data_IF_407506908744
#
_entry.id   IF_407506908744
#
_cell.length_a   1.000
_cell.length_b   1.000
_cell.length_c   1.000
_cell.angle_alpha   90.00
_cell.angle_beta   90.00
_cell.angle_gamma   90.00
#
_symmetry.space_group_name_H-M   'P 1'
#
loop_
_entity.id
_entity.type
_entity.pdbx_description
1 polymer ?
#
# COMPACT_ATOMS: atom_id res chain seq x y z
N UNK A 1 -63.46 9.79 48.98
CA UNK A 1 -63.68 8.75 48.34
C UNK A 1 -63.39 8.61 47.01
N UNK A 2 -63.08 8.03 45.97
CA UNK A 2 -63.93 6.39 45.58
C UNK A 2 -65.57 6.76 44.93
N UNK A 3 -65.40 6.11 43.64
CA UNK A 3 -64.37 5.68 42.48
C UNK A 3 -65.33 5.20 41.82
N UNK A 4 -64.63 4.71 40.45
CA UNK A 4 -64.84 3.91 39.17
C UNK A 4 -66.25 4.40 38.70
N UNK A 5 -66.77 4.21 37.23
CA UNK A 5 -66.56 2.66 36.49
C UNK A 5 -67.85 2.99 35.48
N UNK A 6 -67.69 2.67 33.84
CA UNK A 6 -66.69 1.85 33.26
C UNK A 6 -66.98 2.12 31.61
N UNK A 7 -65.64 1.73 30.89
CA UNK A 7 -66.40 1.53 29.14
C UNK A 7 -67.81 1.43 28.50
N UNK A 8 -67.35 2.01 27.58
CA UNK A 8 -67.73 0.89 26.12
C UNK A 8 -67.16 1.38 24.84
N UNK A 9 -66.15 1.08 23.64
CA UNK A 9 -66.27 -0.16 23.00
C UNK A 9 -66.41 0.38 21.80
N UNK A 10 -65.87 0.66 20.67
CA UNK A 10 -65.86 0.47 19.23
C UNK A 10 -64.10 0.90 18.87
N UNK A 11 -62.84 -0.38 18.47
CA UNK A 11 -63.12 -1.19 17.77
C UNK A 11 -62.66 -1.10 16.25
N UNK A 12 -61.51 -1.47 15.94
CA UNK A 12 -60.62 -1.04 14.52
C UNK A 12 -60.87 -0.31 13.93
N UNK A 13 -59.75 -0.01 13.00
CA UNK A 13 -58.56 -0.86 12.42
C UNK A 13 -57.44 -0.70 12.41
N UNK A 14 -56.40 -1.70 12.25
CA UNK A 14 -55.14 -1.67 12.55
C UNK A 14 -54.60 -0.62 10.94
N UNK A 15 -53.29 0.11 11.47
CA UNK A 15 -52.50 0.33 10.27
C UNK A 15 -51.00 0.64 10.65
N UNK A 16 -50.39 -0.53 11.37
CA UNK A 16 -49.06 -0.60 11.89
C UNK A 16 -47.99 -0.30 10.74
N UNK A 17 -47.76 1.14 10.46
CA UNK A 17 -46.38 1.30 9.48
C UNK A 17 -45.46 1.27 10.69
N UNK A 18 -45.18 0.15 11.23
CA UNK A 18 -43.36 -0.71 11.33
C UNK A 18 -42.85 -0.36 10.14
N UNK A 19 -41.99 0.90 10.66
CA UNK A 19 -40.79 1.08 9.06
C UNK A 19 -39.90 0.14 9.73
N UNK A 20 -40.04 -0.97 8.96
CA UNK A 20 -38.85 -2.10 8.94
C UNK A 20 -37.98 -1.44 7.58
N UNK A 21 -37.02 -0.14 8.43
CA UNK A 21 -36.16 -0.31 7.26
C UNK A 21 -35.14 -1.36 7.20
N UNK A 22 -34.59 -1.89 6.42
CA UNK A 22 -34.19 -3.17 6.10
C UNK A 22 -32.75 -2.73 6.66
N UNK A 23 -32.50 -3.09 7.53
CA UNK A 23 -30.89 -2.91 8.16
C UNK A 23 -29.97 -3.51 7.10
N UNK A 24 -29.86 -2.28 6.08
CA UNK A 24 -28.26 -2.24 5.05
C UNK A 24 -27.11 -2.34 6.16
N UNK A 25 -26.07 -3.37 6.21
CA UNK A 25 -25.55 -3.20 7.29
C UNK A 25 -24.54 -2.21 7.07
N UNK A 26 -24.49 -1.12 8.30
CA UNK A 26 -24.50 0.42 7.51
C UNK A 26 -22.86 0.06 7.71
N UNK A 27 -22.37 1.67 6.85
CA UNK A 27 -20.86 1.62 7.18
C UNK A 27 -19.93 1.45 7.96
N UNK A 28 -20.84 1.58 9.19
CA UNK A 28 -20.14 1.61 10.60
C UNK A 28 -19.74 0.28 10.78
N UNK A 29 -20.59 -0.24 10.81
CA UNK A 29 -20.17 -2.33 11.14
C UNK A 29 -19.26 -2.59 10.36
N UNK A 30 -18.92 -2.31 9.06
CA UNK A 30 -17.49 -2.41 8.35
C UNK A 30 -16.20 -2.06 9.34
N UNK A 31 -16.39 -0.95 9.48
CA UNK A 31 -14.94 -0.20 10.98
C UNK A 31 -15.59 -0.99 12.14
N UNK A 32 -16.46 -1.33 12.58
CA UNK A 32 -16.23 -2.10 13.90
C UNK A 32 -15.95 -3.77 13.72
N UNK A 33 -15.88 -4.21 12.63
CA UNK A 33 -15.77 -6.04 12.59
C UNK A 33 -14.34 -6.22 12.84
N UNK A 34 -13.99 -6.38 14.08
CA UNK A 34 -12.88 -7.01 14.43
C UNK A 34 -12.40 -8.49 14.11
N UNK A 35 -13.51 -9.28 12.80
CA UNK A 35 -13.11 -10.20 12.02
C UNK A 35 -12.61 -10.28 10.62
N UNK A 36 -12.46 -8.61 10.52
CA UNK A 36 -11.39 -8.61 9.41
C UNK A 36 -10.17 -8.58 9.58
N UNK A 37 -9.70 -8.12 10.98
CA UNK A 37 -8.07 -8.09 10.92
C UNK A 37 -7.25 -9.27 10.48
N UNK A 38 -6.40 -9.03 9.84
CA UNK A 38 -5.29 -10.12 9.76
C UNK A 38 -5.52 -10.50 7.95
N UNK A 39 -6.64 -9.67 7.14
CA UNK A 39 -6.82 -9.47 5.90
C UNK A 39 -5.98 -8.75 4.98
N UNK A 40 -5.62 -7.72 5.32
CA UNK A 40 -4.88 -6.23 4.91
C UNK A 40 -3.33 -7.11 4.31
N UNK A 41 -2.99 -6.74 2.76
CA UNK A 41 -1.94 -7.49 2.18
C UNK A 41 -1.55 -6.09 1.44
N UNK A 42 -0.42 -6.48 1.25
CA UNK A 42 0.69 -5.72 0.34
C UNK A 42 0.54 -5.09 -1.43
N UNK A 43 1.10 -4.47 -1.81
CA UNK A 43 0.92 -4.76 -3.41
C UNK A 43 1.82 -5.96 -3.71
N UNK A 44 0.71 -7.01 -4.54
CA UNK A 44 1.53 -8.02 -4.98
C UNK A 44 2.03 -7.58 -6.11
N UNK A 45 3.57 -7.75 -6.18
CA UNK A 45 4.31 -7.90 -7.39
C UNK A 45 4.30 -9.29 -8.35
N UNK A 46 4.71 -8.62 -9.65
CA UNK A 46 4.38 -9.85 -10.39
C UNK A 46 5.85 -9.48 -11.91
N UNK A 47 6.43 -10.93 -12.34
CA UNK A 47 7.34 -11.23 -12.92
C UNK A 47 7.59 -12.00 -13.69
N UNK A 48 7.31 -11.66 -14.74
CA UNK A 48 6.70 -12.56 -16.40
C UNK A 48 8.38 -13.33 -16.55
N UNK A 49 8.24 -14.61 -16.69
CA UNK A 49 9.57 -15.06 -16.80
C UNK A 49 9.74 -15.35 -18.40
N UNK A 50 10.91 -15.30 -18.87
CA UNK A 50 11.03 -15.58 -20.54
C UNK A 50 11.69 -17.00 -20.49
N UNK A 51 11.10 -18.02 -21.31
CA UNK A 51 10.12 -17.56 -22.77
C UNK A 51 8.39 -17.52 -22.46
N UNK A 52 8.29 -18.44 -20.80
CA UNK A 52 7.34 -17.98 -20.43
C UNK A 52 6.86 -18.30 -18.91
N UNK A 53 5.73 -18.39 -18.26
CA UNK A 53 5.82 -18.13 -16.99
C UNK A 53 5.53 -17.02 -16.45
N UNK A 54 4.99 -17.06 -14.86
CA UNK A 54 4.35 -16.12 -13.93
C UNK A 54 5.22 -16.37 -12.63
N UNK A 55 5.77 -15.27 -11.91
CA UNK A 55 5.98 -15.80 -10.62
C UNK A 55 5.52 -14.37 -10.03
N UNK A 56 4.49 -14.48 -8.59
CA UNK A 56 4.31 -12.83 -7.93
C UNK A 56 4.52 -13.71 -6.62
N UNK A 57 4.55 -12.44 -6.09
CA UNK A 57 5.51 -12.68 -4.17
C UNK A 57 4.38 -11.15 -3.82
N UNK A 58 4.15 -11.43 -2.03
CA UNK A 58 3.98 -10.35 -1.58
C UNK A 58 4.85 -10.21 -0.04
N UNK A 59 4.93 -9.41 0.72
CA UNK A 59 5.34 -9.66 1.80
C UNK A 59 4.12 -10.12 2.94
N UNK A 60 4.59 -11.00 3.76
CA UNK A 60 3.50 -11.52 4.90
C UNK A 60 3.76 -10.79 5.97
N UNK A 61 2.19 -10.39 6.45
CA UNK A 61 2.33 -9.54 7.64
C UNK A 61 1.67 -10.73 8.77
N UNK A 62 2.30 -10.73 10.01
CA UNK A 62 2.31 -11.64 10.97
C UNK A 62 0.70 -12.05 11.59
N UNK A 63 -0.31 -11.55 10.51
CA UNK A 63 -1.66 -12.08 10.88
C UNK A 63 -2.19 -12.59 9.84
N UNK A 64 -1.58 -12.88 8.99
CA UNK A 64 -1.79 -13.94 7.33
C UNK A 64 -0.63 -14.76 7.63
N UNK A 65 -1.53 -16.20 7.53
CA UNK A 65 -0.81 -17.35 7.25
C UNK A 65 -1.24 -18.20 6.18
N UNK A 66 -1.84 -17.74 4.90
CA UNK A 66 -2.12 -17.98 3.58
C UNK A 66 -2.42 -16.78 2.86
N UNK A 67 -1.86 -17.26 1.67
CA UNK A 67 -2.42 -16.32 0.49
C UNK A 67 -2.53 -16.56 -1.17
N UNK A 68 -3.54 -16.42 -1.50
CA UNK A 68 -3.41 -16.99 -2.91
C UNK A 68 -4.30 -16.00 -4.21
N UNK A 69 -4.07 -16.12 -5.05
CA UNK A 69 -4.48 -15.37 -5.87
C UNK A 69 -5.28 -15.99 -7.36
N UNK A 70 -6.36 -15.72 -7.52
CA UNK A 70 -7.10 -15.66 -8.66
C UNK A 70 -6.37 -14.72 -9.81
N UNK A 71 -6.09 -15.03 -11.30
CA UNK A 71 -5.67 -14.01 -12.01
C UNK A 71 -6.12 -14.71 -13.60
N UNK A 72 -6.78 -13.66 -13.95
CA UNK A 72 -7.36 -13.69 -15.04
C UNK A 72 -6.89 -12.56 -16.15
N UNK A 73 -6.50 -13.32 -17.48
CA UNK A 73 -5.17 -12.66 -18.39
C UNK A 73 -6.39 -12.34 -19.53
N UNK A 74 -6.69 -11.04 -19.82
CA UNK A 74 -7.46 -9.89 -20.82
C UNK A 74 -8.92 -10.40 -20.58
N UNK A 75 -9.64 -10.32 -19.26
CA UNK A 75 -10.57 -10.30 -19.30
C UNK A 75 -11.66 -10.08 -20.06
N UNK A 76 -12.91 -10.81 -20.66
CA UNK A 76 -13.68 -10.46 -21.01
C UNK A 76 -15.18 -9.65 -20.56
N UNK A 77 -15.43 -8.23 -20.27
CA UNK A 77 -16.54 -8.06 -19.33
C UNK A 77 -17.65 -8.44 -20.56
N UNK A 78 -18.65 -9.25 -19.37
CA UNK A 78 -19.68 -9.57 -19.48
C UNK A 78 -20.08 -11.43 -19.84
N UNK A 79 -18.72 -11.91 -20.08
CA UNK A 79 -18.76 -13.59 -19.67
C UNK A 79 -18.64 -13.70 -18.09
N UNK A 80 -19.89 -14.43 -17.61
CA UNK A 80 -20.23 -14.86 -16.63
C UNK A 80 -19.30 -15.45 -16.00
N UNK A 81 -18.31 -16.15 -16.58
CA UNK A 81 -17.69 -17.43 -16.31
C UNK A 81 -16.47 -17.33 -17.48
N UNK A 82 -15.34 -16.54 -17.49
CA UNK A 82 -14.38 -17.03 -17.42
C UNK A 82 -13.28 -17.78 -16.83
N UNK A 83 -12.62 -19.19 -17.43
CA UNK A 83 -11.91 -19.89 -16.57
C UNK A 83 -10.64 -18.83 -16.38
N UNK A 84 -10.55 -19.71 -14.85
CA UNK A 84 -9.33 -18.82 -14.23
C UNK A 84 -7.73 -19.22 -14.59
N UNK A 85 -6.75 -18.07 -14.92
CA UNK A 85 -5.90 -19.01 -15.96
C UNK A 85 -4.53 -18.67 -14.58
N UNK A 86 -4.39 -18.56 -13.55
CA UNK A 86 -4.13 -18.81 -12.53
C UNK A 86 -4.76 -19.10 -11.31
N UNK A 87 -4.98 -19.99 -10.42
CA UNK A 87 -5.96 -19.92 -9.55
C UNK A 87 -5.29 -20.78 -8.20
N UNK A 88 -4.07 -20.15 -7.62
CA UNK A 88 -3.14 -21.03 -6.78
C UNK A 88 -3.48 -20.32 -5.12
N UNK A 89 -3.63 -21.58 -4.51
CA UNK A 89 -3.09 -20.56 -2.90
C UNK A 89 -1.54 -21.30 -2.39
N UNK A 90 -1.17 -20.47 -1.28
CA UNK A 90 0.44 -21.23 -0.83
C UNK A 90 0.19 -20.39 0.74
N UNK A 91 0.93 -21.23 1.62
CA UNK A 91 1.43 -20.86 3.36
C UNK A 91 2.35 -21.38 3.33
N UNK A 92 3.14 -21.25 2.03
CA UNK A 92 4.75 -21.32 2.14
C UNK A 92 5.06 -20.19 2.31
N UNK A 93 6.01 -19.80 3.38
CA UNK A 93 6.98 -18.32 3.00
C UNK A 93 8.23 -18.63 2.95
N UNK A 94 8.60 -17.97 2.28
CA UNK A 94 9.76 -18.07 2.10
C UNK A 94 11.02 -16.53 2.23
N UNK A 95 11.78 -16.17 2.40
CA UNK A 95 12.13 -15.05 3.22
C UNK A 95 11.62 -14.15 3.24
N UNK A 96 10.21 -13.94 4.33
CA UNK A 96 9.72 -13.39 4.71
C UNK A 96 8.67 -12.76 3.53
N UNK A 97 8.27 -13.88 2.71
CA UNK A 97 7.39 -13.35 1.53
C UNK A 97 6.40 -14.68 1.21
N UNK A 98 5.21 -14.63 0.54
CA UNK A 98 4.74 -15.81 0.36
C UNK A 98 4.49 -15.12 -1.56
N UNK A 99 5.35 -16.63 -1.99
CA UNK A 99 5.79 -16.96 -3.18
C UNK A 99 5.11 -17.96 -3.79
N UNK A 100 4.33 -17.60 -5.47
CA UNK A 100 3.62 -18.49 -5.92
C UNK A 100 4.78 -18.52 -7.10
N UNK A 101 4.66 -19.29 -7.96
CA UNK A 101 5.19 -20.03 -9.62
C UNK A 101 4.04 -20.59 -10.36
N UNK A 102 4.19 -20.04 -11.62
CA UNK A 102 3.37 -21.57 -12.41
C UNK A 102 4.52 -21.04 -13.69
N UNK A 103 4.74 -22.20 -14.25
CA UNK A 103 5.95 -21.81 -15.31
C UNK A 103 5.18 -22.26 -16.72
N UNK A 104 3.31 -22.65 -16.61
CA UNK A 104 2.70 -23.62 -17.56
C UNK A 104 2.08 -21.55 -18.26
N UNK A 105 2.29 -20.73 -17.94
CA UNK A 105 1.75 -19.40 -18.11
C UNK A 105 2.15 -18.35 -19.03
N UNK A 106 1.65 -18.09 -20.31
CA UNK A 106 2.06 -17.24 -21.31
C UNK A 106 1.48 -15.86 -20.95
N UNK A 107 2.29 -15.13 -20.77
CA UNK A 107 1.50 -13.64 -20.79
C UNK A 107 2.40 -12.70 -21.64
N UNK A 108 2.18 -11.77 -22.12
CA UNK A 108 2.47 -10.74 -22.93
C UNK A 108 2.72 -9.38 -22.74
N UNK A 109 3.35 -8.77 -23.20
CA UNK A 109 3.88 -7.15 -23.39
C UNK A 109 2.33 -6.28 -23.73
N UNK A 110 1.93 -5.61 -23.11
CA UNK A 110 0.62 -5.26 -23.41
C UNK A 110 -0.74 -5.94 -22.83
N UNK A 111 -0.77 -6.90 -22.16
CA UNK A 111 -1.58 -7.88 -21.35
C UNK A 111 -2.17 -6.98 -20.68
N UNK A 112 -3.68 -6.96 -20.59
CA UNK A 112 -4.31 -6.95 -19.23
C UNK A 112 -4.36 -8.13 -18.34
N UNK A 113 -4.13 -7.71 -16.89
CA UNK A 113 -4.00 -8.95 -15.71
C UNK A 113 -5.08 -8.36 -15.09
N UNK A 114 -5.92 -8.56 -14.71
CA UNK A 114 -7.03 -8.76 -13.69
C UNK A 114 -7.14 -9.80 -12.98
N UNK A 115 -6.51 -9.42 -11.36
CA UNK A 115 -6.04 -10.30 -10.49
C UNK A 115 -7.18 -9.95 -9.06
N UNK A 116 -7.74 -11.37 -8.06
CA UNK A 116 -8.37 -11.28 -7.06
C UNK A 116 -7.15 -12.06 -6.21
N UNK A 117 -7.04 -10.71 -4.78
CA UNK A 117 -6.10 -11.58 -3.47
C UNK A 117 -7.07 -12.45 -2.85
N UNK A 118 -6.79 -13.52 -2.47
CA UNK A 118 -7.63 -14.30 -1.23
C UNK A 118 -6.42 -14.50 -0.29
N UNK A 119 -7.07 -14.10 1.27
CA UNK A 119 -6.21 -14.24 2.49
C UNK A 119 -6.87 -15.32 3.48
N UNK A 120 -5.88 -16.18 3.71
CA UNK A 120 -6.26 -16.92 5.27
C UNK A 120 -5.72 -16.17 6.35
N UNK A 121 -6.16 -15.74 7.61
CA UNK A 121 -5.21 -15.24 8.68
C UNK A 121 -5.37 -16.65 9.86
N UNK A 122 -6.48 -17.95 8.97
CA UNK A 122 -6.04 -19.66 10.05
C UNK A 122 -7.78 -19.18 10.41
N UNK A 123 -8.85 -18.56 10.68
CA UNK A 123 -10.30 -18.46 11.46
C UNK A 123 -10.76 -18.07 10.16
N UNK A 124 -10.65 -17.23 9.14
CA UNK A 124 -11.16 -16.92 8.32
C UNK A 124 -10.43 -16.55 6.94
N UNK A 125 -11.20 -17.18 5.56
CA UNK A 125 -10.94 -16.67 4.22
C UNK A 125 -11.44 -15.57 3.84
N UNK A 126 -10.83 -14.24 3.14
CA UNK A 126 -11.18 -12.88 2.60
C UNK A 126 -10.51 -12.93 1.22
N UNK A 127 -11.88 -12.89 0.74
CA UNK A 127 -11.75 -12.57 -1.32
C UNK A 127 -11.76 -11.14 -1.18
N UNK A 128 -10.29 -10.15 -1.93
CA UNK A 128 -10.29 -9.12 -1.95
C UNK A 128 -11.18 -8.88 -3.30
N UNK A 129 -11.21 -6.95 -3.46
CA UNK A 129 -11.42 -6.55 -4.56
C UNK A 129 -10.61 -7.06 -5.83
N UNK A 130 -11.33 -7.08 -7.14
CA UNK A 130 -10.12 -7.29 -8.57
C UNK A 130 -9.57 -6.06 -8.27
N UNK A 131 -7.97 -6.15 -8.75
CA UNK A 131 -7.49 -5.49 -9.02
C UNK A 131 -7.04 -5.68 -10.67
N UNK A 132 -6.65 -4.17 -11.40
CA UNK A 132 -5.90 -4.72 -12.99
C UNK A 132 -4.42 -4.14 -12.53
N UNK A 133 -3.62 -4.61 -13.80
CA UNK A 133 -2.72 -4.75 -14.28
C UNK A 133 -2.52 -4.54 -15.28
N UNK A 134 -1.24 -3.51 -16.39
CA UNK A 134 -0.83 -3.86 -17.48
C UNK A 134 0.17 -4.39 -17.61
N UNK A 135 0.83 -5.28 -18.62
CA UNK A 135 2.16 -5.82 -18.48
C UNK A 135 3.40 -4.64 -19.15
N UNK A 136 4.21 -4.29 -18.57
CA UNK A 136 5.05 -3.84 -19.20
C UNK A 136 6.57 -4.81 -20.14
N UNK A 137 6.91 -4.45 -21.07
CA UNK A 137 8.08 -5.34 -21.86
C UNK A 137 8.90 -5.90 -21.03
N UNK A 138 9.29 -6.04 -19.83
CA UNK A 138 10.74 -6.29 -18.88
C UNK A 138 9.94 -7.81 -18.32
N UNK A 139 10.67 -8.80 -19.44
CA UNK A 139 10.73 -9.70 -18.64
C UNK A 139 11.91 -10.26 -18.14
N UNK A 140 11.99 -10.71 -16.85
CA UNK A 140 12.80 -11.21 -16.40
C UNK A 140 14.10 -12.60 -16.94
N UNK A 141 14.70 -12.53 -17.99
CA UNK A 141 15.35 -13.16 -18.33
C UNK A 141 15.98 -14.49 -17.23
N UNK A 142 15.67 -15.99 -17.41
CA UNK A 142 16.20 -16.25 -16.49
C UNK A 142 17.81 -16.73 -16.55
N UNK A 143 18.64 -16.72 -15.36
CA UNK A 143 19.90 -16.69 -15.41
C UNK A 143 20.73 -17.69 -16.10
N UNK A 144 20.62 -17.37 -17.43
CA UNK A 144 21.26 -18.32 -18.40
C UNK A 144 22.76 -18.35 -18.25
N UNK A 145 23.21 -20.04 -17.84
CA UNK A 145 24.51 -20.02 -17.51
C UNK A 145 25.89 -19.26 -17.86
N UNK A 146 25.75 -18.69 -16.87
CA UNK A 146 26.64 -17.45 -17.13
C UNK A 146 27.94 -18.19 -16.41
N UNK A 147 29.27 -18.67 -17.71
CA UNK A 147 30.51 -19.29 -17.12
C UNK A 147 30.74 -17.86 -16.34
N UNK A 148 31.36 -18.37 -15.20
CA UNK A 148 32.07 -17.15 -13.78
C UNK A 148 32.61 -16.48 -14.73
N UNK A 149 32.30 -15.05 -15.10
CA UNK A 149 33.44 -14.29 -15.63
C UNK A 149 34.01 -13.72 -14.51
N UNK A 150 35.47 -14.02 -14.38
CA UNK A 150 36.50 -13.71 -13.55
C UNK A 150 36.37 -12.52 -12.78
N UNK A 151 36.22 -12.72 -11.33
CA UNK A 151 36.29 -10.96 -11.07
C UNK A 151 37.18 -10.29 -11.56
N UNK A 152 37.39 -9.01 -12.54
CA UNK A 152 38.02 -7.79 -12.60
C UNK A 152 38.57 -7.24 -11.48
N UNK A 153 39.46 -7.17 -10.56
CA UNK A 153 40.13 -6.90 -9.11
C UNK A 153 39.10 -5.41 -8.71
N UNK A 154 38.37 -4.53 -9.39
CA UNK A 154 37.59 -3.36 -9.64
C UNK A 154 36.39 -3.79 -8.80
N UNK A 155 35.92 -5.05 -8.83
CA UNK A 155 34.38 -5.20 -8.01
C UNK A 155 34.61 -5.71 -6.70
N UNK A 156 35.84 -5.99 -6.06
CA UNK A 156 35.82 -6.29 -4.86
C UNK A 156 36.44 -4.91 -3.95
N UNK A 157 36.69 -4.16 -4.36
CA UNK A 157 36.95 -2.53 -3.13
C UNK A 157 35.67 -2.01 -3.17
N UNK A 158 34.29 -2.30 -3.94
CA UNK A 158 33.39 -1.69 -3.01
C UNK A 158 32.40 -1.62 -1.94
N UNK A 159 32.90 -3.20 -1.64
CA UNK A 159 32.35 -3.52 -0.55
C UNK A 159 33.20 -3.49 0.92
N UNK A 160 33.81 -3.48 0.70
CA UNK A 160 34.63 -2.80 2.31
C UNK A 160 34.46 -1.46 2.59
N UNK A 161 33.75 -0.50 1.90
CA UNK A 161 33.70 1.02 2.63
C UNK A 161 31.70 0.91 2.68
N UNK A 162 31.32 1.62 3.90
CA UNK A 162 29.99 1.64 4.44
C UNK A 162 29.69 2.78 3.44
N UNK A 163 30.26 3.97 3.31
CA UNK A 163 29.79 5.14 2.42
C UNK A 163 29.18 4.56 0.92
N UNK A 164 29.90 3.70 0.44
CA UNK A 164 29.94 3.33 -0.72
C UNK A 164 28.16 2.83 -0.73
N UNK A 165 28.19 1.89 -0.26
CA UNK A 165 26.96 1.06 0.00
C UNK A 165 25.68 1.91 0.63
N UNK A 166 25.91 3.04 1.36
CA UNK A 166 24.74 3.52 1.54
C UNK A 166 24.80 4.45 0.38
N UNK A 167 26.04 4.69 -0.13
CA UNK A 167 25.22 6.13 -1.50
C UNK A 167 24.67 4.98 -2.43
N UNK A 168 25.42 4.11 -2.67
CA UNK A 168 24.48 3.16 -3.92
C UNK A 168 22.68 3.01 -3.04
N UNK A 169 22.47 2.51 -1.82
CA UNK A 169 21.18 2.52 -1.77
C UNK A 169 19.84 3.65 -1.82
N UNK A 170 20.98 4.75 -0.99
CA UNK A 170 20.15 6.01 -1.81
C UNK A 170 19.97 6.27 -3.17
N UNK A 171 20.67 6.03 -4.30
CA UNK A 171 21.00 6.19 -5.56
C UNK A 171 19.32 5.32 -5.85
N UNK A 172 19.73 4.27 -5.32
CA UNK A 172 18.57 3.20 -5.66
C UNK A 172 17.25 3.55 -5.17
N UNK A 173 17.32 4.07 -3.73
CA UNK A 173 15.71 4.14 -3.11
C UNK A 173 15.25 5.77 -4.55
N UNK A 174 15.93 6.60 -4.63
CA UNK A 174 15.96 7.69 -5.63
C UNK A 174 14.96 7.67 -6.85
N UNK A 175 15.79 6.58 -8.01
CA UNK A 175 15.91 5.60 -8.87
C UNK A 175 14.37 4.93 -8.55
N UNK A 176 13.97 4.20 -7.94
CA UNK A 176 12.66 3.54 -7.81
C UNK A 176 11.77 4.52 -7.14
N UNK A 177 12.28 5.58 -6.16
CA UNK A 177 10.72 6.30 -6.19
C UNK A 177 10.15 7.37 -7.33
N UNK A 178 11.46 7.58 -8.20
CA UNK A 178 10.86 8.22 -9.31
C UNK A 178 10.22 7.19 -10.41
N UNK A 179 10.29 5.63 -10.24
CA UNK A 179 9.60 4.78 -11.16
C UNK A 179 8.43 4.12 -10.54
N UNK A 180 8.23 4.52 -9.22
CA UNK A 180 7.14 3.73 -8.37
C UNK A 180 5.67 4.72 -8.07
N UNK A 181 5.15 6.13 -9.21
CA UNK A 181 5.03 7.13 -8.72
C UNK A 181 3.22 6.82 -9.77
N UNK A 182 2.30 6.40 -9.81
CA UNK A 182 0.92 6.36 -10.42
C UNK A 182 0.13 7.54 -9.56
N UNK A 183 0.53 7.50 -9.01
CA UNK A 183 -0.10 9.12 -7.77
C UNK A 183 1.52 10.00 -7.57
N UNK A 184 1.06 11.14 -7.78
CA UNK A 184 1.78 11.94 -7.29
C UNK A 184 2.47 12.16 -6.36
N UNK A 185 3.68 11.65 -5.70
CA UNK A 185 4.47 11.79 -4.71
C UNK A 185 5.18 12.99 -4.83
N UNK A 186 4.73 13.95 -3.63
CA UNK A 186 4.84 15.82 -3.73
C UNK A 186 6.32 15.53 -2.70
N UNK A 187 7.29 16.44 -3.03
CA UNK A 187 8.17 17.25 -2.05
C UNK A 187 7.83 17.36 -0.43
N UNK A 188 6.18 17.68 -0.55
CA UNK A 188 5.79 19.00 0.58
C UNK A 188 5.63 17.68 1.76
N UNK A 189 6.07 18.78 3.03
CA UNK A 189 5.64 17.97 4.17
C UNK A 189 4.70 19.14 5.05
N UNK A 190 3.94 18.77 6.26
CA UNK A 190 3.48 19.23 7.18
C UNK A 190 3.91 19.46 7.91
N UNK A 191 4.20 20.59 9.03
CA UNK A 191 4.57 21.08 10.59
C UNK A 191 3.36 21.62 11.15
N UNK A 192 2.33 20.56 11.95
CA UNK A 192 1.07 20.66 12.25
C UNK A 192 1.93 21.80 13.84
N UNK A 193 1.47 23.26 14.47
CA UNK A 193 1.92 24.07 14.82
C UNK A 193 0.47 24.35 15.13
N UNK A 194 0.35 25.34 15.91
CA UNK A 194 -0.68 26.51 16.43
C UNK A 194 -0.31 27.88 14.90
N UNK A 195 -1.66 28.14 15.01
CA UNK A 195 -1.24 28.87 13.55
C UNK A 195 -0.84 30.46 14.23
N UNK A 196 0.33 30.34 12.87
CA UNK A 196 1.44 31.06 12.96
C UNK A 196 1.29 31.75 11.52
N UNK A 197 0.33 32.84 11.34
CA UNK A 197 0.12 33.79 10.36
C UNK A 197 1.53 34.45 9.84
N UNK A 198 2.23 34.61 8.61
CA UNK A 198 3.38 35.39 8.63
C UNK A 198 3.51 35.39 7.26
N UNK A 199 4.85 36.28 6.77
CA UNK A 199 5.65 35.61 5.95
C UNK A 199 6.32 34.65 5.27
N UNK A 200 6.70 33.81 4.04
CA UNK A 200 6.99 33.00 3.93
C UNK A 200 8.52 32.45 4.44
N UNK A 201 9.32 33.86 4.47
CA UNK A 201 10.65 33.44 5.14
C UNK A 201 10.63 33.04 6.37
N UNK A 202 9.76 33.91 7.12
CA UNK A 202 9.19 33.88 8.58
C UNK A 202 9.03 31.77 8.77
N UNK A 203 7.63 31.80 8.07
CA UNK A 203 7.47 30.15 8.33
C UNK A 203 8.97 29.54 8.14
N UNK A 204 9.36 29.75 7.21
CA UNK A 204 10.84 28.94 7.08
C UNK A 204 11.77 29.00 8.30
N UNK A 205 12.01 29.99 8.77
CA UNK A 205 12.67 30.31 10.32
C UNK A 205 11.71 29.34 11.32
N UNK A 206 10.45 29.24 11.06
CA UNK A 206 9.84 28.81 11.76
C UNK A 206 10.26 26.94 12.35
N UNK A 207 9.87 26.50 10.71
CA UNK A 207 10.37 25.47 10.43
C UNK A 207 12.14 24.68 11.07
N UNK A 208 12.52 25.74 10.18
CA UNK A 208 14.33 25.34 10.44
C UNK A 208 14.17 25.48 12.00
N UNK A 209 13.81 26.72 13.10
CA UNK A 209 13.93 26.60 14.37
C UNK A 209 13.42 25.37 15.06
N UNK A 210 12.19 24.53 14.78
CA UNK A 210 12.12 23.44 14.80
C UNK A 210 13.02 22.26 14.62
N UNK A 211 13.72 22.28 13.52
CA UNK A 211 14.54 20.99 13.16
C UNK A 211 15.79 21.50 13.98
N UNK A 212 15.97 22.68 14.28
CA UNK A 212 17.31 22.85 15.03
C UNK A 212 17.16 22.41 16.69
N UNK A 213 15.93 22.94 17.44
CA UNK A 213 15.24 21.65 18.48
C UNK A 213 15.59 20.41 18.90
N UNK A 214 15.65 19.92 17.49
CA UNK A 214 15.69 18.32 17.84
C UNK A 214 16.89 17.95 16.80
N UNK A 215 17.51 17.02 17.42
CA UNK A 215 19.47 17.07 17.21
C UNK A 215 19.18 16.16 16.07
N UNK A 216 18.28 15.43 16.36
CA UNK A 216 18.25 13.99 14.82
C UNK A 216 17.76 15.05 13.17
N UNK A 217 17.39 16.08 13.32
CA UNK A 217 16.72 16.84 12.34
C UNK A 217 17.98 18.10 12.49
N UNK A 218 18.68 18.63 13.05
CA UNK A 218 20.00 19.33 12.92
C UNK A 218 20.44 19.41 11.19
N UNK A 219 20.87 18.11 11.03
CA UNK A 219 21.64 18.03 9.64
C UNK A 219 20.98 18.16 8.41
N UNK A 220 19.28 18.00 8.62
CA UNK A 220 18.41 18.08 7.46
C UNK A 220 17.88 19.65 7.41
N UNK A 221 18.00 19.76 7.76
CA UNK A 221 17.70 21.76 8.07
C UNK A 221 18.01 22.01 6.58
N UNK A 222 19.17 21.69 6.05
CA UNK A 222 19.51 22.64 4.75
C UNK A 222 18.92 21.50 3.55
N UNK A 223 17.66 20.57 3.54
CA UNK A 223 16.79 20.59 2.47
C UNK A 223 15.70 20.94 2.43
N UNK A 224 15.53 22.24 3.28
CA UNK A 224 14.28 23.15 3.18
C UNK A 224 14.18 24.01 2.08
N UNK A 225 13.58 24.08 1.18
CA UNK A 225 13.38 25.11 -0.12
C UNK A 225 12.50 26.19 0.46
N UNK A 226 10.88 25.71 0.47
CA UNK A 226 10.18 26.56 0.93
C UNK A 226 9.09 26.52 1.93
N UNK A 227 8.52 27.43 2.57
CA UNK A 227 7.70 27.73 3.35
C UNK A 227 6.03 27.99 3.23
N UNK A 228 4.93 27.77 3.20
CA UNK A 228 3.73 28.16 2.73
C UNK A 228 2.68 27.85 4.13
N UNK A 229 1.81 28.88 4.14
CA UNK A 229 0.72 28.65 4.91
C UNK A 229 -0.33 27.74 4.51
N UNK A 230 -0.49 27.39 5.57
CA UNK A 230 -1.51 26.36 5.62
C UNK A 230 -2.86 25.72 6.58
N UNK A 231 -3.82 25.58 6.23
CA UNK A 231 -5.07 25.89 7.39
C UNK A 231 -5.20 25.61 9.03
N UNK A 232 -3.93 24.31 8.69
CA UNK A 232 -3.85 23.93 10.75
C UNK A 232 -2.24 23.65 10.65
N UNK A 233 -1.25 24.62 10.28
CA UNK A 233 -0.21 24.91 10.52
C UNK A 233 0.72 25.41 8.86
N UNK A 234 2.20 24.73 9.07
CA UNK A 234 3.25 25.05 8.05
C UNK A 234 3.44 24.28 7.14
N UNK A 235 3.30 24.23 5.72
CA UNK A 235 3.54 23.55 4.61
C UNK A 235 4.85 23.70 4.56
N UNK A 236 5.65 22.56 3.98
CA UNK A 236 7.14 22.92 3.55
C UNK A 236 7.50 22.10 2.70
N UNK A 237 8.57 22.75 1.69
CA UNK A 237 9.02 21.80 0.45
C UNK A 237 10.45 21.41 1.48
N UNK A 238 10.59 20.18 0.86
CA UNK A 238 11.90 19.55 0.54
C UNK A 238 12.50 19.40 -0.75
N UNK A 239 14.03 19.05 -0.63
CA UNK A 239 14.78 19.21 -2.08
C UNK A 239 14.32 17.71 -2.42
N UNK A 240 14.86 16.69 -1.66
CA UNK A 240 14.22 15.39 -2.35
C UNK A 240 13.36 14.75 -1.81
N UNK A 241 13.17 13.31 -2.26
CA UNK A 241 12.09 12.62 -1.65
C UNK A 241 12.82 11.36 -0.50
N UNK A 242 13.92 10.89 -0.43
CA UNK A 242 14.89 10.58 0.47
C UNK A 242 15.06 11.70 1.59
N UNK A 243 15.22 12.80 1.29
CA UNK A 243 15.08 13.79 2.74
C UNK A 243 14.11 13.61 3.59
N UNK A 244 12.95 14.18 2.67
CA UNK A 244 11.11 14.06 3.10
C UNK A 244 10.94 12.69 3.86
N UNK A 245 11.29 11.01 3.76
CA UNK A 245 11.51 9.77 4.10
C UNK A 245 12.79 9.98 5.35
N UNK A 246 13.81 10.92 5.34
CA UNK A 246 14.49 10.74 6.49
C UNK A 246 13.95 11.88 7.54
N UNK A 247 13.21 13.01 7.25
CA UNK A 247 12.41 13.61 8.28
C UNK A 247 11.33 12.50 8.28
N UNK A 248 10.85 12.20 8.09
CA UNK A 248 9.58 11.66 8.56
C UNK A 248 10.20 10.40 9.54
N UNK A 249 10.59 9.60 8.91
CA UNK A 249 11.27 8.40 10.23
C UNK A 249 12.18 9.32 11.84
N UNK A 250 12.68 10.42 11.54
CA UNK A 250 13.64 11.17 12.14
C UNK A 250 12.61 11.67 13.09
N UNK A 251 11.67 12.22 12.85
CA UNK A 251 10.40 12.80 13.42
C UNK A 251 9.52 11.81 14.20
N UNK A 252 9.38 10.54 13.90
CA UNK A 252 8.64 9.68 14.97
C UNK A 252 9.38 9.42 16.26
N UNK A 253 10.73 9.49 16.71
CA UNK A 253 11.35 9.33 17.91
C UNK A 253 11.16 10.69 18.75
#
# INVERSE_FOLDING_TARGET
MRQCSVTSRVCTVLLCLAVIGVAEGGFLDWFRSNKNKGHDVCRVEFEVLDPQGLRLWTTQKPQMKGFGVELFINPVHGRKQQPCNVCRNTTEITHGKFFLQDESVIVKSGDILEYVIITDNGKTVQRHKPRKLIVDGRCACPPGTVTPATPTQTAQQVYEDPTAEIALLERILERVSKKCAEGTMSNYLFLQTDRVDGPADDLKKIVLNYFQQRDALKPLAGSILSAEDGSDGIVFRVANIIDKLKILELARQ
#
